data_IF_328458491950
#
_entry.id   IF_328458491950
#
_cell.length_a   1.000
_cell.length_b   1.000
_cell.length_c   1.000
_cell.angle_alpha   90.00
_cell.angle_beta   90.00
_cell.angle_gamma   90.00
#
_symmetry.space_group_name_H-M   'P 1'
#
loop_
_entity.id
_entity.type
_entity.pdbx_description
1 polymer ?
#
# COMPACT_ATOMS: atom_id res chain seq x y z
N UNK A 1 -4.92 19.01 5.13
CA UNK A 1 -3.34 18.29 5.36
C UNK A 1 -2.08 17.53 4.31
N UNK A 2 -1.18 17.99 4.56
CA UNK A 2 0.17 18.08 3.49
C UNK A 2 0.35 16.38 3.46
N UNK A 3 0.28 16.31 1.92
CA UNK A 3 0.56 15.22 1.39
C UNK A 3 2.18 14.53 1.68
N UNK A 4 2.98 15.69 1.57
CA UNK A 4 4.17 15.10 1.69
C UNK A 4 4.37 14.51 3.11
N UNK A 5 3.99 15.17 4.16
CA UNK A 5 3.76 14.78 5.49
C UNK A 5 3.38 13.59 5.36
N UNK A 6 2.07 13.27 5.01
CA UNK A 6 1.61 11.97 5.44
C UNK A 6 2.42 10.92 4.45
N UNK A 7 2.92 10.95 3.65
CA UNK A 7 3.95 9.82 2.92
C UNK A 7 5.14 9.44 3.94
N UNK A 8 5.78 10.50 4.20
CA UNK A 8 6.89 10.59 5.22
C UNK A 8 6.04 9.55 6.75
N UNK A 9 5.33 9.98 7.33
CA UNK A 9 4.56 9.26 8.51
C UNK A 9 4.17 8.23 8.31
N UNK A 10 3.06 7.95 6.53
CA UNK A 10 3.25 6.24 6.51
C UNK A 10 4.11 5.75 6.53
N UNK A 11 5.44 5.89 5.92
CA UNK A 11 6.19 5.07 5.61
C UNK A 11 6.70 4.26 7.45
N UNK A 12 6.92 5.46 8.27
CA UNK A 12 7.42 5.45 9.73
C UNK A 12 6.27 4.64 10.45
N UNK A 13 5.17 4.56 9.76
CA UNK A 13 4.07 3.66 10.95
C UNK A 13 4.13 2.41 10.37
N UNK A 14 4.63 2.35 8.82
CA UNK A 14 4.38 0.81 7.95
C UNK A 14 5.46 -0.20 9.20
N UNK A 15 6.47 0.64 9.54
CA UNK A 15 8.08 0.28 9.18
C UNK A 15 7.81 -0.25 10.92
N UNK A 16 6.86 0.70 12.14
CA UNK A 16 7.00 1.10 13.46
C UNK A 16 5.97 0.26 14.13
N UNK A 17 4.73 -0.07 12.99
CA UNK A 17 3.42 -0.26 13.53
C UNK A 17 3.23 -1.85 13.74
N UNK A 18 2.24 -2.25 14.62
CA UNK A 18 2.18 -3.68 14.29
C UNK A 18 1.95 -4.77 13.15
N UNK A 19 2.89 -5.72 13.08
CA UNK A 19 2.75 -6.38 11.65
C UNK A 19 3.01 -5.77 10.20
N UNK A 20 3.41 -4.72 10.07
CA UNK A 20 3.38 -3.67 9.12
C UNK A 20 1.97 -3.70 8.37
N UNK A 21 0.95 -3.67 9.04
CA UNK A 21 -0.55 -3.01 9.30
C UNK A 21 -1.02 -2.02 8.73
N UNK A 22 -1.88 -1.84 7.36
CA UNK A 22 -2.45 -0.52 7.39
C UNK A 22 -3.75 -0.45 7.35
N UNK A 23 -4.73 -0.12 8.52
CA UNK A 23 -5.46 0.24 9.16
C UNK A 23 -6.10 1.12 9.56
N UNK A 24 -7.90 1.38 8.80
CA UNK A 24 -8.22 2.55 9.00
C UNK A 24 -9.46 2.26 10.16
N UNK A 25 -9.96 3.48 10.62
CA UNK A 25 -11.28 3.37 10.83
C UNK A 25 -12.48 3.80 10.55
N UNK A 26 -13.75 3.95 10.98
CA UNK A 26 -14.99 4.08 9.56
C UNK A 26 -14.71 5.93 9.53
N UNK A 27 -14.16 6.34 10.41
CA UNK A 27 -13.44 7.87 10.41
C UNK A 27 -12.26 8.25 9.52
N UNK A 28 -11.94 6.87 9.03
CA UNK A 28 -10.47 7.31 7.79
C UNK A 28 -9.16 7.55 8.73
N UNK A 29 -9.25 7.59 10.07
CA UNK A 29 -8.32 7.75 11.30
C UNK A 29 -7.54 6.44 11.30
N UNK A 30 -6.02 6.35 10.76
CA UNK A 30 -5.07 5.45 11.07
C UNK A 30 -5.28 4.73 12.45
N UNK A 31 -5.62 3.21 12.85
CA UNK A 31 -5.38 2.95 14.44
C UNK A 31 -4.61 1.20 14.30
N UNK A 32 -3.58 1.45 14.04
CA UNK A 32 -2.80 0.15 14.27
C UNK A 32 -1.71 0.52 15.74
N UNK A 33 -1.59 -0.47 16.21
CA UNK A 33 -1.08 -0.35 17.57
C UNK A 33 0.70 -0.34 16.88
N UNK A 34 1.28 -0.19 18.25
CA UNK A 34 2.99 0.30 18.37
C UNK A 34 3.55 -1.69 18.35
N UNK A 35 4.60 -1.66 17.57
CA UNK A 35 5.21 -3.26 17.00
C UNK A 35 5.97 -3.68 17.76
N UNK A 36 6.49 -2.33 18.39
CA UNK A 36 8.02 -3.41 19.20
C UNK A 36 9.57 -3.61 18.86
N UNK A 37 9.40 -3.61 17.34
CA UNK A 37 10.53 -3.68 16.74
C UNK A 37 12.06 -3.23 17.72
N UNK A 38 12.58 -3.89 17.74
CA UNK A 38 13.84 -3.49 18.41
C UNK A 38 14.81 -2.30 17.51
N UNK A 39 14.98 -2.84 16.35
CA UNK A 39 15.58 -1.89 15.17
C UNK A 39 14.46 -2.52 13.66
N UNK A 40 13.56 -1.39 13.84
CA UNK A 40 12.30 -1.38 12.67
C UNK A 40 14.17 -0.94 11.29
N UNK A 41 14.12 -1.93 9.96
CA UNK A 41 14.98 -1.36 8.69
C UNK A 41 14.33 -0.28 8.14
N UNK A 42 15.25 0.57 7.40
CA UNK A 42 15.14 1.77 7.07
C UNK A 42 15.65 1.31 5.23
N UNK A 43 14.40 1.17 4.40
CA UNK A 43 14.54 0.81 3.17
C UNK A 43 15.02 1.64 2.01
N UNK A 44 15.71 2.61 2.02
CA UNK A 44 16.66 3.11 1.58
C UNK A 44 16.96 2.84 0.31
N UNK A 45 17.27 2.08 -0.94
CA UNK A 45 17.72 1.45 -1.43
C UNK A 45 16.24 0.89 -2.20
N UNK A 46 15.67 0.41 -1.80
CA UNK A 46 14.35 0.10 -2.15
C UNK A 46 13.31 0.97 -2.48
N UNK A 47 13.47 2.63 -2.25
CA UNK A 47 12.70 3.60 -2.16
C UNK A 47 13.52 4.19 -3.71
N UNK A 48 14.59 3.99 -3.72
CA UNK A 48 15.25 4.46 -5.23
C UNK A 48 14.83 3.60 -6.26
N UNK A 49 14.97 2.00 -5.40
CA UNK A 49 15.00 1.58 -6.84
C UNK A 49 13.37 1.51 -7.51
N UNK A 50 12.02 1.60 -6.26
CA UNK A 50 11.11 1.82 -6.85
C UNK A 50 10.78 3.47 -7.47
N UNK A 51 11.85 4.74 -6.96
CA UNK A 51 11.86 5.60 -7.76
C UNK A 51 12.22 5.52 -8.84
N UNK A 52 13.10 4.64 -9.93
CA UNK A 52 13.74 4.80 -11.00
C UNK A 52 12.70 3.73 -11.73
N UNK A 53 12.09 2.95 -11.07
CA UNK A 53 11.28 2.15 -11.91
C UNK A 53 9.61 2.92 -11.98
N UNK A 54 9.34 3.66 -11.35
CA UNK A 54 8.11 4.19 -10.94
C UNK A 54 8.11 5.46 -12.41
N UNK A 55 9.53 5.72 -12.83
CA UNK A 55 9.57 6.91 -14.45
C UNK A 55 8.81 5.70 -15.52
N UNK A 56 8.46 4.69 -15.20
CA UNK A 56 7.89 4.18 -16.26
C UNK A 56 6.09 4.02 -16.16
N UNK A 57 5.39 4.41 -14.80
CA UNK A 57 4.87 3.10 -14.28
C UNK A 57 3.63 4.80 -13.91
N UNK A 58 2.15 4.46 -14.05
CA UNK A 58 1.17 5.50 -13.67
C UNK A 58 0.49 4.93 -12.51
N UNK A 59 0.21 5.84 -11.75
CA UNK A 59 -0.76 5.05 -10.23
C UNK A 59 -1.70 5.98 -10.43
N UNK A 60 -2.92 5.61 -9.97
CA UNK A 60 -4.01 5.36 -9.78
C UNK A 60 -5.03 4.83 -8.76
N UNK A 61 -5.76 5.95 -7.80
CA UNK A 61 -6.74 5.51 -6.78
C UNK A 61 -7.94 5.52 -7.53
N UNK A 62 -8.38 4.14 -7.79
CA UNK A 62 -9.61 3.63 -8.36
C UNK A 62 -9.91 2.81 -8.05
N UNK A 63 -11.31 1.95 -8.29
CA UNK A 63 -11.72 0.85 -7.97
C UNK A 63 -11.55 -0.04 -9.05
N UNK A 64 -11.24 -1.14 -9.08
CA UNK A 64 -11.12 -2.39 -9.90
C UNK A 64 -11.42 -2.35 -11.03
N UNK A 65 -12.44 -2.19 -11.30
CA UNK A 65 -13.00 -2.17 -12.27
C UNK A 65 -13.09 -0.93 -13.37
N UNK A 66 -12.66 0.59 -12.44
CA UNK A 66 -12.14 1.66 -13.60
C UNK A 66 -11.06 1.06 -13.89
N UNK A 67 -9.87 0.51 -13.23
CA UNK A 67 -8.36 0.90 -13.71
C UNK A 67 -8.40 -0.52 -14.44
N UNK A 68 -9.21 -1.47 -14.88
CA UNK A 68 -9.40 -2.30 -15.64
C UNK A 68 -9.97 -1.43 -16.84
N UNK A 69 -10.67 -1.30 -16.62
CA UNK A 69 -11.40 -0.44 -18.00
C UNK A 69 -10.41 0.50 -18.76
N UNK A 70 -9.53 0.50 -18.45
CA UNK A 70 -8.14 1.24 -18.72
C UNK A 70 -7.47 0.23 -20.06
N UNK A 71 -7.29 -0.53 -19.64
CA UNK A 71 -6.11 -1.72 -20.59
C UNK A 71 -6.85 -1.91 -22.09
N UNK A 72 -6.14 -1.50 -22.61
CA UNK A 72 -6.37 -1.74 -24.72
C UNK A 72 -5.66 -3.11 -24.92
N UNK A 73 -5.66 -3.04 -25.90
CA UNK A 73 -5.22 -4.75 -27.16
C UNK A 73 -4.19 -4.77 -26.42
N UNK A 74 -3.04 -3.91 -26.03
CA UNK A 74 -1.49 -3.88 -25.96
C UNK A 74 -1.58 -4.34 -24.57
N UNK A 75 -2.55 -4.30 -23.62
CA UNK A 75 -2.23 -4.33 -22.29
C UNK A 75 -2.36 -5.88 -21.92
N UNK A 76 -1.60 -6.08 -20.53
CA UNK A 76 -1.72 -7.30 -20.00
C UNK A 76 -1.93 -6.99 -18.25
N UNK A 77 -3.29 -7.69 -18.20
CA UNK A 77 -4.20 -7.39 -17.05
C UNK A 77 -3.39 -8.71 -16.04
N UNK A 78 -2.78 -8.00 -14.70
CA UNK A 78 -2.61 -9.01 -13.35
C UNK A 78 -3.62 -8.61 -12.39
N UNK A 79 -4.24 -9.22 -11.66
CA UNK A 79 -5.27 -9.11 -10.36
C UNK A 79 -4.96 -10.04 -9.02
N UNK A 80 -4.58 -9.47 -8.38
CA UNK A 80 -4.33 -9.88 -7.16
C UNK A 80 -5.41 -9.45 -6.03
N UNK A 81 -6.95 -9.93 -6.13
CA UNK A 81 -8.09 -9.41 -5.32
C UNK A 81 -7.30 -9.46 -3.64
N UNK A 82 -7.90 -9.29 -2.72
CA UNK A 82 -8.02 -9.59 -1.16
C UNK A 82 -9.03 -10.97 -1.41
N UNK A 83 -7.97 -12.01 -0.38
CA UNK A 83 -7.79 -13.21 -0.69
C UNK A 83 -9.92 -13.83 0.01
N UNK A 84 -9.97 -14.50 -0.79
CA UNK A 84 -11.46 -15.45 -0.42
C UNK A 84 -11.20 -16.09 0.81
N UNK A 85 -12.28 -16.24 1.80
CA UNK A 85 -12.78 -16.98 2.95
C UNK A 85 -11.81 -18.41 2.94
N UNK A 86 -11.00 -18.64 3.43
CA UNK A 86 -10.71 -20.22 4.08
C UNK A 86 -11.80 -20.98 3.98
N UNK A 87 -13.10 -20.63 4.71
CA UNK A 87 -13.62 -21.33 5.34
C UNK A 87 -14.71 -20.33 5.84
N UNK A 88 -16.01 -20.89 5.91
CA UNK A 88 -17.55 -20.04 6.16
C UNK A 88 -17.38 -19.38 7.19
N UNK A 89 -16.75 -18.99 7.95
CA UNK A 89 -16.58 -18.50 9.21
C UNK A 89 -15.14 -17.78 10.18
N UNK A 90 -14.44 -17.67 8.69
CA UNK A 90 -12.75 -16.75 9.02
C UNK A 90 -13.36 -15.50 8.66
#
# INVERSE_FOLDING_TARGET
QDPFRRAVLFLYLNRYGYNGLCRYNLRGEFNVPFGRYKKPYFPEAELYHFAEKAQNAFFYCESYADSMARADDASVVYCDPPYAPLSATA
#
